data_IF_712003691401
#
_entry.id   IF_712003691401
#
_cell.length_a   1.000
_cell.length_b   1.000
_cell.length_c   1.000
_cell.angle_alpha   90.00
_cell.angle_beta   90.00
_cell.angle_gamma   90.00
#
_symmetry.space_group_name_H-M   'P 1'
#
loop_
_entity.id
_entity.type
_entity.pdbx_description
1 polymer ?
#
# COMPACT_ATOMS: atom_id res chain seq x y z
N UNK A 1 -5.41 37.86 -32.88
CA UNK A 1 -6.04 36.82 -32.28
C UNK A 1 -6.11 37.94 -30.94
N UNK A 2 -6.97 38.06 -30.18
CA UNK A 2 -7.27 39.27 -28.88
C UNK A 2 -7.75 38.00 -28.00
N UNK A 3 -8.61 37.13 -28.34
CA UNK A 3 -9.73 36.42 -27.30
C UNK A 3 -9.45 34.53 -27.62
N UNK A 4 -8.49 34.34 -28.82
CA UNK A 4 -8.36 32.99 -29.19
C UNK A 4 -7.07 32.25 -28.81
N UNK A 5 -5.83 33.07 -28.29
CA UNK A 5 -4.76 32.29 -28.70
C UNK A 5 -4.60 31.78 -26.89
N UNK A 6 -4.02 30.69 -26.34
CA UNK A 6 -3.69 30.04 -24.90
C UNK A 6 -2.37 29.98 -24.97
N UNK A 7 -2.06 29.88 -23.95
CA UNK A 7 -0.80 29.06 -22.96
C UNK A 7 -0.06 27.95 -23.42
N UNK A 8 -0.62 27.17 -23.61
CA UNK A 8 -0.96 25.70 -23.75
C UNK A 8 -1.82 25.23 -24.84
N UNK A 9 -1.19 24.86 -26.24
CA UNK A 9 -2.27 24.38 -27.29
C UNK A 9 -2.37 23.11 -27.29
N UNK A 10 -3.53 22.38 -27.52
CA UNK A 10 -3.28 21.34 -27.90
C UNK A 10 -3.00 20.48 -29.19
N UNK A 11 -1.82 20.01 -28.87
CA UNK A 11 -0.93 19.44 -30.40
C UNK A 11 -1.62 18.07 -30.63
N UNK A 12 -1.85 18.05 -31.73
CA UNK A 12 -2.19 17.08 -32.48
C UNK A 12 -1.73 16.31 -33.79
N UNK A 13 -1.41 14.81 -33.99
CA UNK A 13 -0.92 14.55 -35.25
C UNK A 13 -1.82 15.01 -36.75
N UNK A 14 -1.39 15.22 -37.67
CA UNK A 14 -2.17 15.35 -39.03
C UNK A 14 -1.94 13.57 -39.51
N UNK A 15 -2.96 13.56 -40.23
CA UNK A 15 -3.23 12.29 -40.85
C UNK A 15 -3.94 11.19 -40.00
N UNK A 16 -3.71 11.46 -38.53
CA UNK A 16 -3.77 10.29 -37.54
C UNK A 16 -5.50 10.30 -37.38
N UNK A 17 -6.39 8.85 -37.23
CA UNK A 17 -7.10 9.28 -36.37
C UNK A 17 -7.22 9.39 -35.02
N UNK A 18 -8.01 10.22 -34.39
CA UNK A 18 -7.54 10.24 -33.14
C UNK A 18 -9.30 9.90 -32.55
N UNK A 19 -8.89 9.80 -31.00
CA UNK A 19 -10.36 9.37 -30.28
C UNK A 19 -9.89 11.03 -28.94
N UNK A 20 -11.01 11.29 -29.44
CA UNK A 20 -11.26 12.77 -28.27
C UNK A 20 -12.24 12.63 -27.60
N UNK A 21 -11.99 12.42 -25.76
CA UNK A 21 -13.23 11.84 -24.37
C UNK A 21 -13.56 13.34 -24.18
N UNK A 22 -14.56 13.86 -24.18
CA UNK A 22 -14.67 15.38 -23.46
C UNK A 22 -15.88 15.20 -22.46
N UNK A 23 -15.11 15.81 -21.25
CA UNK A 23 -16.09 16.04 -20.14
C UNK A 23 -15.98 17.23 -19.50
N UNK A 24 -16.77 17.14 -18.47
CA UNK A 24 -16.85 18.29 -17.13
C UNK A 24 -16.67 17.99 -15.82
N UNK A 25 -16.25 18.81 -15.41
CA UNK A 25 -15.60 18.69 -13.68
C UNK A 25 -17.12 19.57 -13.15
N UNK A 26 -17.28 20.65 -13.35
CA UNK A 26 -18.43 21.62 -12.62
C UNK A 26 -19.59 21.81 -13.08
N UNK A 27 -19.60 22.74 -14.80
CA UNK A 27 -20.71 22.88 -15.02
C UNK A 27 -21.19 22.52 -16.76
N UNK A 28 -21.98 22.05 -17.38
CA UNK A 28 -21.95 21.87 -19.07
C UNK A 28 -20.93 22.79 -19.12
N UNK A 29 -19.73 22.65 -20.46
CA UNK A 29 -19.29 23.12 -22.01
C UNK A 29 -19.22 22.59 -22.76
N UNK A 30 -18.91 22.95 -23.68
CA UNK A 30 -18.83 22.44 -25.16
C UNK A 30 -17.35 22.79 -25.71
N UNK A 31 -16.72 21.62 -26.11
CA UNK A 31 -15.70 21.72 -27.06
C UNK A 31 -15.57 21.49 -28.28
N UNK A 32 -15.70 23.38 -28.75
CA UNK A 32 -15.66 23.41 -30.21
C UNK A 32 -15.21 23.93 -30.99
N UNK A 33 -14.49 23.65 -31.86
CA UNK A 33 -13.32 23.75 -32.59
C UNK A 33 -13.97 23.78 -34.50
N UNK A 34 -14.42 24.93 -34.59
CA UNK A 34 -15.21 25.17 -35.96
C UNK A 34 -14.68 24.57 -37.19
N UNK A 35 -13.40 25.31 -37.78
CA UNK A 35 -12.47 24.67 -38.69
C UNK A 35 -12.51 23.28 -38.89
N UNK A 36 -12.62 22.47 -37.83
CA UNK A 36 -12.34 21.38 -37.81
C UNK A 36 -13.54 20.23 -38.01
N UNK A 37 -15.02 21.22 -37.59
CA UNK A 37 -16.31 20.85 -37.90
C UNK A 37 -16.36 20.18 -36.69
N UNK A 38 -16.05 20.08 -35.48
CA UNK A 38 -16.48 19.46 -34.29
C UNK A 38 -17.04 20.19 -33.31
N UNK A 39 -17.96 20.38 -32.56
CA UNK A 39 -18.82 20.28 -31.48
C UNK A 39 -19.00 19.15 -30.38
N UNK A 40 -18.69 18.97 -28.97
CA UNK A 40 -19.07 18.09 -28.53
C UNK A 40 -19.55 18.74 -27.06
N UNK A 41 -20.36 18.49 -26.36
CA UNK A 41 -21.03 19.09 -25.05
C UNK A 41 -20.15 18.25 -24.29
N UNK A 42 -19.38 19.02 -23.01
CA UNK A 42 -18.91 18.16 -21.81
C UNK A 42 -19.73 18.64 -20.65
N UNK A 43 -20.35 17.10 -20.79
CA UNK A 43 -21.62 17.00 -19.54
C UNK A 43 -20.75 16.41 -18.52
N UNK A 44 -21.01 17.24 -17.25
CA UNK A 44 -21.16 16.36 -15.74
C UNK A 44 -21.21 15.39 -15.79
N UNK A 45 -20.34 14.26 -15.12
CA UNK A 45 -20.82 12.55 -15.12
C UNK A 45 -21.38 11.82 -16.28
N UNK A 46 -21.23 12.68 -17.24
CA UNK A 46 -20.90 11.88 -18.63
C UNK A 46 -19.74 11.73 -19.48
N UNK A 47 -18.95 10.74 -20.22
CA UNK A 47 -17.63 11.33 -20.97
C UNK A 47 -18.16 10.87 -22.30
N UNK A 48 -18.21 12.16 -23.63
CA UNK A 48 -18.51 12.17 -24.61
C UNK A 48 -17.17 11.81 -25.57
N UNK A 49 -17.42 10.67 -27.06
CA UNK A 49 -16.02 10.43 -27.62
C UNK A 49 -16.63 11.47 -28.60
N UNK A 50 -15.34 11.83 -29.22
CA UNK A 50 -15.45 11.91 -31.04
C UNK A 50 -14.54 11.68 -31.33
N UNK A 51 -14.60 11.33 -32.55
CA UNK A 51 -13.72 11.10 -33.68
C UNK A 51 -12.91 12.49 -34.14
N UNK A 52 -11.24 12.47 -34.31
CA UNK A 52 -10.82 13.21 -35.13
C UNK A 52 -9.60 12.93 -35.81
N UNK A 53 -9.79 13.51 -36.85
CA UNK A 53 -9.09 13.34 -38.00
C UNK A 53 -8.92 14.53 -38.50
N UNK A 54 -7.22 15.32 -38.52
CA UNK A 54 -7.25 16.54 -38.92
C UNK A 54 -6.57 15.72 -40.46
N UNK A 55 -6.55 16.99 -41.85
CA UNK A 55 -6.09 16.21 -43.45
C UNK A 55 -4.62 17.23 -44.16
N UNK A 56 -4.82 18.63 -42.49
CA UNK A 56 -3.82 19.37 -42.78
C UNK A 56 -2.71 20.06 -41.55
N UNK A 57 -1.74 19.77 -41.74
CA UNK A 57 -1.27 21.07 -40.45
C UNK A 57 -1.71 22.42 -40.60
N UNK A 58 -1.62 22.84 -39.35
CA UNK A 58 -2.26 23.95 -39.08
C UNK A 58 -2.65 24.22 -37.34
N UNK A 59 -2.87 25.73 -37.19
CA UNK A 59 -3.72 26.09 -36.11
C UNK A 59 -4.94 25.87 -36.15
N UNK A 60 -5.79 25.51 -35.48
CA UNK A 60 -7.14 25.42 -34.96
C UNK A 60 -8.14 26.02 -33.92
N UNK A 61 -8.69 27.24 -34.26
CA UNK A 61 -8.73 27.68 -33.20
C UNK A 61 -10.46 27.68 -32.54
N UNK A 62 -10.79 27.45 -31.30
CA UNK A 62 -12.48 27.37 -31.06
C UNK A 62 -12.88 28.09 -29.95
N UNK A 63 -14.09 28.25 -29.17
CA UNK A 63 -14.49 28.82 -27.86
C UNK A 63 -15.18 27.82 -27.52
N UNK A 64 -15.74 27.97 -26.47
CA UNK A 64 -16.92 27.51 -25.13
C UNK A 64 -18.51 27.85 -26.62
N UNK A 65 -18.63 26.40 -26.79
CA UNK A 65 -20.16 26.95 -27.30
C UNK A 65 -21.48 26.75 -26.24
N UNK A 66 -21.32 26.32 -24.96
CA UNK A 66 -22.71 26.09 -24.34
C UNK A 66 -22.09 26.97 -23.24
N UNK A 67 -23.48 27.68 -22.39
CA UNK A 67 -23.35 28.79 -21.75
C UNK A 67 -22.72 28.68 -20.16
N UNK A 68 -21.38 28.50 -19.65
CA UNK A 68 -21.01 28.03 -18.68
C UNK A 68 -20.78 29.32 -17.56
N UNK A 69 -21.47 29.93 -17.54
CA UNK A 69 -21.18 31.39 -16.65
C UNK A 69 -20.35 32.49 -17.39
N UNK A 70 -20.15 33.22 -15.96
CA UNK A 70 -19.43 34.80 -16.47
C UNK A 70 -18.46 34.84 -17.15
N UNK A 71 -17.13 33.86 -17.54
CA UNK A 71 -16.38 33.81 -17.75
C UNK A 71 -16.19 33.23 -19.58
N UNK A 72 -17.77 32.48 -19.90
CA UNK A 72 -18.56 32.14 -20.66
C UNK A 72 -17.67 32.28 -22.30
N UNK A 73 -16.73 33.62 -22.54
CA UNK A 73 -16.61 33.92 -23.66
C UNK A 73 -14.91 34.26 -23.77
N UNK A 74 -14.43 33.65 -22.31
CA UNK A 74 -12.73 33.85 -22.35
C UNK A 74 -11.86 32.40 -21.66
N UNK A 75 -12.86 31.75 -22.15
CA UNK A 75 -12.06 29.70 -22.26
C UNK A 75 -11.84 29.63 -23.75
N UNK A 76 -11.08 30.13 -24.26
CA UNK A 76 -10.71 29.57 -25.71
C UNK A 76 -9.99 28.28 -26.07
N UNK A 77 -10.49 27.74 -27.32
CA UNK A 77 -9.46 26.48 -27.43
C UNK A 77 -8.52 26.46 -28.76
N UNK A 78 -7.21 26.37 -28.68
CA UNK A 78 -6.38 25.68 -29.55
C UNK A 78 -5.67 24.76 -29.69
N UNK A 79 -6.01 24.22 -30.90
CA UNK A 79 -5.42 22.77 -31.26
C UNK A 79 -4.32 23.41 -32.52
N UNK A 80 -3.02 22.64 -31.80
CA UNK A 80 -2.26 22.68 -32.68
C UNK A 80 -1.86 21.32 -33.78
N UNK A 81 -2.43 21.38 -35.19
CA UNK A 81 -2.27 19.98 -35.82
C UNK A 81 -0.58 20.13 -36.75
N UNK A 82 0.62 19.61 -35.59
CA UNK A 82 1.79 19.12 -36.90
C UNK A 82 1.76 17.80 -37.29
N UNK A 83 3.04 17.34 -38.00
CA UNK A 83 3.44 16.24 -38.96
C UNK A 83 3.42 15.46 -37.61
N UNK A 84 3.48 13.73 -38.08
CA UNK A 84 3.31 12.99 -36.81
C UNK A 84 4.96 12.88 -36.59
N UNK A 85 5.85 13.30 -37.37
CA UNK A 85 7.40 13.28 -36.55
C UNK A 85 7.26 14.35 -35.82
N UNK A 86 6.72 15.41 -35.85
CA UNK A 86 7.23 16.64 -34.61
C UNK A 86 6.22 16.51 -33.72
N UNK A 87 4.85 15.80 -33.73
CA UNK A 87 4.14 15.23 -32.60
C UNK A 87 4.63 13.98 -31.73
N UNK A 88 5.96 13.11 -32.61
CA UNK A 88 6.28 12.36 -31.65
C UNK A 88 7.50 12.99 -31.09
N UNK A 89 8.62 14.08 -31.51
CA UNK A 89 9.39 15.01 -30.74
C UNK A 89 8.64 15.55 -29.35
N UNK A 90 7.45 16.28 -29.53
CA UNK A 90 7.10 16.71 -28.85
C UNK A 90 6.35 16.14 -27.49
N UNK A 91 5.75 14.65 -28.11
CA UNK A 91 5.73 13.78 -26.62
C UNK A 91 6.84 13.41 -26.10
N UNK A 92 7.45 12.89 -26.78
CA UNK A 92 8.65 12.29 -25.95
C UNK A 92 9.61 13.70 -24.90
N UNK A 93 9.72 14.92 -25.71
CA UNK A 93 9.88 15.42 -24.40
C UNK A 93 8.94 16.08 -23.96
N UNK A 94 7.48 16.40 -24.03
CA UNK A 94 7.31 16.85 -22.36
C UNK A 94 6.78 15.85 -21.56
N UNK A 95 7.14 14.01 -22.14
CA UNK A 95 6.90 12.83 -21.14
C UNK A 95 7.80 13.05 -20.38
N UNK A 96 9.04 13.30 -20.69
CA UNK A 96 10.33 13.71 -20.03
C UNK A 96 10.65 14.68 -19.24
N UNK A 97 10.02 15.84 -19.99
CA UNK A 97 9.85 17.03 -18.96
C UNK A 97 8.57 16.93 -17.52
N UNK A 98 7.74 15.62 -17.87
CA UNK A 98 6.70 15.88 -16.77
C UNK A 98 7.28 14.77 -15.81
N UNK A 99 8.15 13.28 -16.46
CA UNK A 99 8.90 12.59 -15.25
C UNK A 99 9.99 13.76 -14.58
N UNK A 100 10.49 14.57 -15.17
CA UNK A 100 11.55 15.17 -14.85
C UNK A 100 11.11 16.22 -13.24
N UNK A 101 9.86 16.19 -13.61
CA UNK A 101 9.04 17.26 -12.75
C UNK A 101 8.67 16.85 -11.31
N UNK A 102 8.63 15.07 -11.40
CA UNK A 102 8.09 14.56 -10.07
C UNK A 102 9.40 13.84 -9.38
N UNK A 103 10.71 14.30 -9.88
CA UNK A 103 12.03 14.05 -8.84
C UNK A 103 12.40 15.61 -8.93
N UNK A 104 13.20 15.61 -7.57
CA UNK A 104 13.78 16.81 -7.51
C UNK A 104 14.96 17.21 -8.48
N UNK A 105 14.98 18.44 -9.06
CA UNK A 105 15.74 19.55 -9.47
C UNK A 105 17.39 19.16 -9.26
N UNK A 106 17.23 18.07 -10.67
CA UNK A 106 18.61 17.98 -11.42
C UNK A 106 19.04 19.31 -12.52
N UNK A 107 18.76 20.16 -12.11
CA UNK A 107 19.69 21.14 -12.74
C UNK A 107 21.14 21.25 -12.57
N UNK A 108 22.08 20.49 -13.65
CA UNK A 108 22.79 21.79 -14.24
C UNK A 108 23.74 21.13 -15.13
N UNK A 109 23.82 21.91 -16.32
CA UNK A 109 24.53 21.83 -17.70
C UNK A 109 26.20 21.85 -16.96
N UNK A 110 26.68 20.46 -16.88
CA UNK A 110 28.14 20.91 -16.69
C UNK A 110 29.12 19.59 -17.18
N UNK A 111 30.29 20.18 -17.90
CA UNK A 111 31.25 19.29 -18.78
C UNK A 111 30.77 17.72 -18.71
N UNK A 112 31.17 17.12 -19.46
CA UNK A 112 31.16 15.70 -19.63
C UNK A 112 32.15 15.00 -18.42
N UNK A 113 32.91 15.60 -17.78
CA UNK A 113 33.75 15.87 -16.65
C UNK A 113 33.22 15.32 -15.20
N UNK A 114 32.52 16.52 -15.47
CA UNK A 114 31.39 16.94 -13.80
C UNK A 114 30.64 15.73 -14.01
N UNK A 115 29.68 15.65 -15.05
CA UNK A 115 28.88 14.35 -15.07
C UNK A 115 29.00 12.82 -14.58
N UNK A 116 30.73 12.70 -14.93
CA UNK A 116 30.75 11.53 -14.55
C UNK A 116 31.83 11.44 -13.15
N UNK A 117 32.31 12.45 -12.39
CA UNK A 117 32.20 12.37 -10.97
C UNK A 117 30.93 12.45 -10.68
N UNK A 118 29.87 13.45 -10.72
CA UNK A 118 28.81 12.88 -10.10
C UNK A 118 28.07 11.96 -10.34
N UNK A 119 28.36 11.00 -10.99
CA UNK A 119 27.50 9.32 -11.04
C UNK A 119 28.43 8.40 -10.84
N UNK A 120 29.82 9.04 -10.39
CA UNK A 120 31.00 8.04 -9.95
C UNK A 120 30.41 8.08 -8.05
N UNK A 121 30.68 9.33 -7.73
CA UNK A 121 29.76 9.76 -6.20
C UNK A 121 28.39 9.24 -6.20
N UNK A 122 27.29 9.21 -7.12
CA UNK A 122 26.29 8.89 -6.85
C UNK A 122 26.08 7.38 -6.43
N UNK A 123 26.85 6.71 -7.45
CA UNK A 123 27.28 4.92 -7.12
C UNK A 123 27.60 4.56 -6.22
N UNK A 124 28.83 5.51 -5.44
CA UNK A 124 29.48 5.11 -4.29
C UNK A 124 28.83 5.65 -3.21
N UNK A 125 28.12 6.41 -3.04
CA UNK A 125 27.06 6.74 -1.91
C UNK A 125 25.69 5.75 -2.03
N UNK A 126 25.38 5.42 -3.01
CA UNK A 126 24.47 4.51 -2.98
C UNK A 126 24.52 3.25 -2.94
N UNK A 127 26.14 2.72 -2.93
CA UNK A 127 26.30 1.26 -2.74
C UNK A 127 26.94 1.87 -1.11
N UNK A 128 27.43 2.73 -0.76
CA UNK A 128 27.57 2.66 0.79
C UNK A 128 26.30 2.52 1.81
N UNK A 129 25.37 3.30 1.32
CA UNK A 129 23.45 3.58 2.05
C UNK A 129 23.28 1.99 1.98
N UNK A 130 23.02 1.41 0.46
CA UNK A 130 22.93 -0.02 0.59
C UNK A 130 23.17 -0.91 1.81
N UNK A 131 24.84 -0.98 2.01
CA UNK A 131 25.81 -1.83 2.54
C UNK A 131 25.14 -1.37 3.95
N UNK A 132 25.01 -0.46 4.53
CA UNK A 132 24.63 0.08 6.21
C UNK A 132 23.14 0.13 6.16
N UNK A 133 22.27 -0.40 5.00
CA UNK A 133 20.75 -1.02 4.80
C UNK A 133 21.27 -2.08 5.35
N UNK A 134 21.68 -3.17 4.36
CA UNK A 134 21.96 -4.12 4.69
C UNK A 134 22.65 -4.84 5.75
N UNK A 135 23.14 -4.29 6.50
CA UNK A 135 23.95 -4.31 7.61
C UNK A 135 23.32 -4.64 8.89
N UNK A 136 22.15 -3.35 8.42
CA UNK A 136 21.11 -2.88 9.60
C UNK A 136 19.95 -4.04 9.84
N UNK A 137 19.49 -4.53 8.60
CA UNK A 137 18.59 -5.25 8.24
C UNK A 137 19.08 -7.03 8.77
N UNK A 138 20.43 -6.75 8.32
CA UNK A 138 21.04 -8.47 9.19
C UNK A 138 21.24 -8.07 10.50
N UNK A 139 21.84 -7.19 10.81
CA UNK A 139 21.39 -7.15 12.79
C UNK A 139 20.25 -7.21 13.06
N UNK A 140 19.28 -6.53 12.94
CA UNK A 140 17.87 -6.82 13.25
C UNK A 140 17.16 -8.32 13.18
N UNK A 141 17.94 -8.88 11.94
CA UNK A 141 16.97 -10.38 12.12
C UNK A 141 17.71 -11.09 13.05
N UNK A 142 19.20 -11.17 12.84
CA UNK A 142 19.52 -12.24 14.25
C UNK A 142 18.76 -11.56 15.65
N UNK A 143 19.18 -10.71 15.88
CA UNK A 143 17.93 -10.12 17.08
C UNK A 143 16.85 -10.60 17.18
N UNK A 144 15.56 -10.52 16.38
CA UNK A 144 14.61 -10.50 16.38
C UNK A 144 14.28 -12.59 16.63
N UNK A 145 14.92 -13.02 15.49
CA UNK A 145 15.99 -14.74 15.35
C UNK A 145 16.10 -15.17 17.02
N UNK A 146 17.04 -15.00 17.76
CA UNK A 146 17.17 -15.14 18.52
C UNK A 146 16.03 -14.54 19.86
N UNK A 147 15.11 -13.39 20.06
CA UNK A 147 14.22 -13.36 20.73
C UNK A 147 13.07 -14.22 20.92
N UNK A 148 12.66 -14.02 19.55
CA UNK A 148 11.30 -14.66 19.40
C UNK A 148 11.45 -16.27 19.17
N UNK A 149 12.53 -16.22 18.57
CA UNK A 149 12.99 -18.34 18.02
C UNK A 149 13.27 -19.23 19.76
N UNK A 150 14.12 -18.04 20.09
CA UNK A 150 14.83 -18.51 21.22
C UNK A 150 15.25 -18.70 22.34
N UNK A 151 14.88 -17.08 22.64
CA UNK A 151 14.50 -16.74 24.13
C UNK A 151 13.06 -16.91 24.57
N UNK A 152 12.20 -16.89 23.91
CA UNK A 152 10.72 -16.42 24.24
C UNK A 152 10.08 -18.11 24.63
N UNK A 153 10.33 -18.85 23.88
CA UNK A 153 9.99 -20.42 23.81
C UNK A 153 10.89 -21.41 25.12
N UNK A 154 12.17 -20.78 24.98
CA UNK A 154 13.17 -21.39 26.34
C UNK A 154 12.41 -20.63 27.56
N UNK A 155 12.35 -19.62 27.91
CA UNK A 155 11.59 -18.97 28.85
C UNK A 155 10.77 -19.58 29.60
N UNK A 156 9.43 -19.76 28.60
CA UNK A 156 8.24 -19.90 28.21
C UNK A 156 8.44 -21.74 28.94
N UNK A 157 8.93 -22.72 28.50
CA UNK A 157 9.09 -23.86 28.32
C UNK A 157 9.69 -24.04 29.69
N UNK A 158 10.87 -23.12 29.90
CA UNK A 158 11.59 -23.46 30.94
C UNK A 158 11.12 -23.15 32.66
N UNK A 159 10.41 -21.84 32.52
CA UNK A 159 9.91 -21.26 33.57
C UNK A 159 8.66 -22.19 33.74
N UNK A 160 7.52 -22.23 32.55
CA UNK A 160 6.30 -22.86 32.85
C UNK A 160 6.23 -24.59 33.30
N UNK A 161 7.54 -25.39 32.80
CA UNK A 161 7.73 -26.67 33.09
C UNK A 161 8.02 -26.90 34.21
N UNK A 162 9.08 -25.90 34.75
CA UNK A 162 9.75 -25.93 36.11
C UNK A 162 8.15 -25.77 37.24
N UNK A 163 7.91 -24.79 37.58
CA UNK A 163 6.42 -24.35 37.98
C UNK A 163 5.23 -25.59 38.25
N UNK A 164 5.02 -26.08 36.93
CA UNK A 164 3.70 -26.82 36.75
C UNK A 164 4.68 -28.33 37.49
N UNK A 165 6.20 -28.85 36.98
CA UNK A 165 6.37 -30.16 37.39
C UNK A 165 6.86 -30.09 39.17
N UNK A 166 7.13 -29.34 39.43
CA UNK A 166 7.17 -28.56 41.21
C UNK A 166 6.06 -28.86 41.83
N UNK A 167 4.84 -28.05 41.19
CA UNK A 167 3.33 -28.61 41.94
C UNK A 167 2.70 -29.81 41.71
N UNK A 168 3.31 -30.64 40.41
CA UNK A 168 3.24 -31.85 40.76
C UNK A 168 4.01 -32.38 41.58
N UNK A 169 4.59 -32.56 41.49
CA UNK A 169 5.91 -33.46 42.32
C UNK A 169 5.42 -33.45 43.91
N UNK A 170 5.12 -31.70 44.42
CA UNK A 170 4.81 -31.77 46.03
C UNK A 170 3.26 -32.25 46.13
N UNK A 171 2.60 -32.16 45.04
CA UNK A 171 1.26 -32.84 45.29
C UNK A 171 1.39 -34.36 45.24
N UNK A 172 2.06 -34.96 44.50
CA UNK A 172 2.73 -36.82 44.55
C UNK A 172 2.85 -36.73 46.00
N UNK A 173 3.91 -36.28 46.37
CA UNK A 173 4.80 -36.23 47.72
C UNK A 173 3.63 -35.88 49.06
N UNK A 174 3.05 -35.33 48.61
CA UNK A 174 2.04 -34.87 49.82
C UNK A 174 0.55 -36.18 49.54
N UNK A 175 0.21 -36.36 48.98
CA UNK A 175 -0.74 -37.84 48.38
C UNK A 175 0.33 -39.13 49.02
N UNK A 176 1.24 -39.31 48.36
CA UNK A 176 1.74 -40.40 49.39
C UNK A 176 2.07 -40.50 51.19
N UNK A 177 2.39 -39.23 51.30
CA UNK A 177 2.16 -39.26 52.75
C UNK A 177 0.92 -39.03 53.37
N UNK A 178 -0.19 -38.78 53.08
CA UNK A 178 -1.50 -38.65 53.29
C UNK A 178 -1.68 -40.62 53.01
N UNK A 179 -1.76 -41.22 51.66
CA UNK A 179 -1.78 -42.83 51.66
C UNK A 179 -1.04 -43.84 52.52
N UNK A 180 0.19 -43.20 53.17
CA UNK A 180 1.21 -44.08 54.24
C UNK A 180 0.19 -43.53 55.55
N UNK A 181 -0.33 -42.80 55.91
CA UNK A 181 -1.23 -42.54 56.81
C UNK A 181 -2.50 -43.27 56.60
N UNK A 182 -3.21 -43.10 55.80
CA UNK A 182 -4.47 -44.32 55.50
C UNK A 182 -3.91 -45.49 55.90
N UNK A 183 -3.29 -46.27 55.40
CA UNK A 183 -2.86 -47.78 55.72
C UNK A 183 -2.78 -48.09 56.97
N UNK A 184 -2.41 -47.22 57.76
CA UNK A 184 -2.02 -47.12 59.64
C UNK A 184 -3.50 -46.96 59.63
N UNK A 185 -4.11 -45.48 59.46
CA UNK A 185 -5.21 -45.29 60.23
C UNK A 185 -6.24 -44.89 59.13
N UNK A 186 -7.19 -46.08 58.59
CA UNK A 186 -8.20 -45.34 57.40
C UNK A 186 -9.00 -44.58 57.68
N UNK A 187 -9.37 -45.06 58.87
CA UNK A 187 -10.86 -44.16 58.94
C UNK A 187 -10.56 -42.79 59.38
N UNK A 188 -9.56 -42.07 59.97
CA UNK A 188 -9.07 -40.83 60.92
C UNK A 188 -8.38 -40.02 59.06
N UNK A 189 -7.73 -41.08 58.42
CA UNK A 189 -7.25 -40.45 56.53
C UNK A 189 -8.51 -39.96 55.95
N UNK A 190 -9.73 -40.94 55.74
CA UNK A 190 -10.48 -40.56 54.90
C UNK A 190 -11.53 -39.16 55.45
N UNK A 191 -11.55 -39.21 56.85
CA UNK A 191 -12.58 -37.99 57.30
C UNK A 191 -11.35 -36.43 57.31
N UNK A 192 -10.47 -37.20 57.55
CA UNK A 192 -9.38 -35.86 57.05
C UNK A 192 -9.74 -35.04 55.69
N UNK A 193 -9.42 -36.14 54.67
CA UNK A 193 -9.42 -35.48 53.10
C UNK A 193 -10.86 -35.27 52.71
N UNK A 194 -12.46 -36.17 53.63
CA UNK A 194 -13.32 -35.29 53.48
C UNK A 194 -13.47 -33.88 53.88
N UNK A 195 -12.64 -33.72 55.57
CA UNK A 195 -12.79 -32.78 55.59
C UNK A 195 -11.88 -31.77 54.74
N UNK A 196 -10.77 -32.14 54.68
CA UNK A 196 -9.96 -31.10 53.58
C UNK A 196 -10.90 -30.67 52.61
N UNK A 197 -10.87 -31.49 51.49
CA UNK A 197 -11.98 -31.53 50.24
C UNK A 197 -13.12 -30.30 50.68
N UNK A 198 -13.95 -30.88 51.82
CA UNK A 198 -14.82 -29.88 51.90
C UNK A 198 -14.66 -28.03 52.27
N UNK A 199 -13.45 -27.84 52.97
CA UNK A 199 -12.82 -27.48 53.18
C UNK A 199 -12.29 -26.15 52.33
N UNK A 200 -11.80 -27.04 51.16
CA UNK A 200 -11.35 -25.92 49.56
C UNK A 200 -12.61 -25.45 49.48
N UNK A 201 -13.74 -26.62 48.98
CA UNK A 201 -14.75 -26.49 48.50
C UNK A 201 -15.53 -25.14 48.85
N UNK A 202 -15.63 -25.21 50.21
CA UNK A 202 -15.99 -24.26 51.03
C UNK A 202 -15.12 -22.34 51.02
N UNK A 203 -13.88 -23.03 50.81
CA UNK A 203 -13.08 -21.79 50.77
C UNK A 203 -13.21 -21.43 49.17
N UNK A 204 -13.60 -21.80 48.14
CA UNK A 204 -13.85 -21.38 47.18
C UNK A 204 -15.33 -20.62 47.10
N UNK A 205 -16.29 -21.74 47.62
CA UNK A 205 -17.51 -20.88 47.64
C UNK A 205 -17.50 -19.72 48.10
N UNK A 206 -16.58 -19.64 49.48
CA UNK A 206 -16.48 -18.36 50.86
C UNK A 206 -16.12 -16.96 49.77
N UNK A 207 -14.91 -17.38 49.00
CA UNK A 207 -14.30 -16.30 48.07
C UNK A 207 -15.43 -15.56 47.31
N UNK A 208 -15.70 -17.17 46.47
CA UNK A 208 -16.67 -16.26 45.71
C UNK A 208 -18.29 -15.42 46.09
N UNK A 209 -18.39 -15.89 46.89
CA UNK A 209 -19.54 -15.31 47.79
C UNK A 209 -19.40 -13.94 48.62
N UNK A 210 -17.92 -13.58 49.39
CA UNK A 210 -17.36 -12.54 50.07
C UNK A 210 -16.47 -11.44 48.68
N UNK A 211 -16.25 -11.72 47.70
CA UNK A 211 -15.70 -11.52 47.07
C UNK A 211 -16.38 -11.30 45.63
N UNK A 212 -17.79 -11.08 45.29
CA UNK A 212 -18.12 -11.62 43.74
C UNK A 212 -17.52 -10.66 42.44
N UNK A 213 -17.12 -9.44 42.98
CA UNK A 213 -16.72 -8.77 41.80
C UNK A 213 -15.20 -9.68 41.60
N UNK A 214 -14.76 -9.92 42.56
CA UNK A 214 -13.03 -10.19 42.29
C UNK A 214 -12.90 -11.72 41.76
N UNK A 215 -14.03 -12.70 42.06
CA UNK A 215 -14.15 -13.89 41.07
C UNK A 215 -14.70 -13.42 40.01
N UNK A 216 -15.59 -12.81 39.80
CA UNK A 216 -16.30 -12.48 38.25
C UNK A 216 -15.37 -12.28 37.61
N UNK A 217 -14.41 -11.07 38.29
CA UNK A 217 -12.99 -10.40 37.26
C UNK A 217 -12.20 -11.62 37.21
N UNK A 218 -11.61 -12.70 38.04
CA UNK A 218 -10.91 -13.77 37.65
C UNK A 218 -11.27 -14.82 36.76
N UNK A 219 -12.67 -14.91 36.76
CA UNK A 219 -13.32 -15.95 35.54
C UNK A 219 -12.98 -15.21 34.71
N UNK A 220 -13.73 -14.09 34.15
CA UNK A 220 -13.43 -13.05 33.07
C UNK A 220 -12.53 -12.81 32.70
N UNK A 221 -11.07 -12.89 33.12
CA UNK A 221 -9.97 -12.84 33.09
C UNK A 221 -9.74 -14.31 32.32
N UNK A 222 -9.92 -15.37 32.95
CA UNK A 222 -9.52 -16.52 32.68
C UNK A 222 -10.32 -16.62 30.58
N UNK A 223 -11.16 -16.37 30.95
CA UNK A 223 -12.47 -16.71 29.92
C UNK A 223 -11.61 -15.33 28.56
N UNK A 224 -11.61 -14.53 29.07
CA UNK A 224 -10.69 -13.68 27.95
C UNK A 224 -9.82 -14.14 27.45
N UNK A 225 -8.63 -14.35 28.28
CA UNK A 225 -7.46 -15.20 27.91
C UNK A 225 -7.42 -16.06 26.69
N UNK A 226 -8.64 -17.15 26.76
CA UNK A 226 -8.78 -18.08 26.22
C UNK A 226 -9.85 -17.69 24.58
N UNK A 227 -10.32 -16.42 24.91
CA UNK A 227 -11.23 -15.93 23.83
C UNK A 227 -10.43 -15.10 23.16
N UNK A 228 -9.01 -14.03 23.98
CA UNK A 228 -8.01 -13.59 22.92
C UNK A 228 -7.53 -14.19 22.08
N UNK A 229 -6.89 -15.81 22.39
CA UNK A 229 -5.87 -16.88 21.90
C UNK A 229 -6.86 -17.09 20.96
N UNK A 230 -7.96 -17.71 20.73
CA UNK A 230 -8.60 -18.30 19.84
C UNK A 230 -9.72 -17.02 18.88
N UNK A 231 -9.27 -16.13 19.03
CA UNK A 231 -9.58 -14.87 18.17
C UNK A 231 -8.28 -14.23 17.61
N UNK A 232 -7.16 -13.74 18.04
CA UNK A 232 -6.09 -13.32 17.72
C UNK A 232 -5.22 -14.17 16.56
N UNK A 233 -5.31 -15.40 16.97
CA UNK A 233 -4.34 -16.38 15.82
C UNK A 233 -5.09 -16.70 14.52
N UNK A 234 -6.84 -16.39 14.42
CA UNK A 234 -7.50 -16.45 12.93
C UNK A 234 -7.19 -15.11 12.53
N UNK A 235 -6.78 -14.05 13.40
CA UNK A 235 -7.17 -12.53 12.58
C UNK A 235 -5.46 -12.47 12.10
N UNK A 236 -4.46 -12.74 12.98
CA UNK A 236 -3.00 -12.77 12.52
C UNK A 236 -2.64 -13.27 11.80
N UNK A 237 -3.25 -14.86 11.13
CA UNK A 237 -2.95 -16.39 10.22
C UNK A 237 -3.70 -15.19 8.96
N UNK A 238 -4.55 -14.33 9.02
CA UNK A 238 -5.68 -13.57 8.09
C UNK A 238 -4.92 -12.04 7.75
N UNK A 239 -4.65 -11.72 8.47
CA UNK A 239 -3.63 -10.51 8.06
C UNK A 239 -2.54 -10.54 7.66
N UNK A 240 -1.71 -11.91 8.02
CA UNK A 240 0.08 -12.14 7.55
C UNK A 240 -0.38 -12.88 5.92
N UNK A 241 -2.30 -13.52 5.55
CA UNK A 241 -2.04 -13.63 4.44
C UNK A 241 -2.75 -12.60 3.43
N UNK A 242 -3.30 -11.68 3.91
CA UNK A 242 -3.54 -10.61 3.04
C UNK A 242 -2.47 -9.43 3.04
N UNK A 243 -1.57 -9.67 3.47
CA UNK A 243 -0.01 -8.60 3.62
C UNK A 243 0.59 -9.49 2.73
N UNK A 244 0.36 -10.95 2.02
CA UNK A 244 0.91 -11.74 1.01
C UNK A 244 0.28 -11.28 -0.04
N UNK A 245 -1.19 -10.48 -0.20
CA UNK A 245 -1.68 -10.71 -1.32
C UNK A 245 -1.84 -9.05 -1.92
N UNK A 246 -1.68 -8.23 -0.62
CA UNK A 246 -1.94 -6.80 -0.04
C UNK A 246 -0.50 -5.90 -1.34
N UNK A 247 1.07 -7.16 -1.37
CA UNK A 247 1.92 -6.84 -2.58
C UNK A 247 1.67 -5.84 -3.79
N UNK A 248 0.67 -6.07 -3.84
CA UNK A 248 -0.27 -5.39 -5.45
C UNK A 248 -0.56 -3.79 -5.02
N UNK A 249 -0.56 -3.25 -3.78
CA UNK A 249 -1.01 -1.92 -3.59
C UNK A 249 0.12 -1.20 -3.26
N UNK A 250 1.24 -1.47 -2.39
CA UNK A 250 2.47 -1.20 -2.84
C UNK A 250 2.90 0.13 -3.49
N UNK A 251 3.34 1.08 -3.55
CA UNK A 251 4.24 2.06 -4.27
C UNK A 251 5.11 1.47 -5.27
N UNK A 252 5.63 0.51 -5.25
CA UNK A 252 6.82 0.11 -5.70
C UNK A 252 5.83 -1.00 -6.95
N UNK A 253 5.23 -1.94 -6.83
CA UNK A 253 4.39 -2.49 -7.98
C UNK A 253 3.22 -1.63 -9.02
N UNK A 254 3.21 -0.37 -8.58
CA UNK A 254 2.58 0.39 -9.25
C UNK A 254 3.22 1.33 -9.74
N UNK A 255 4.48 1.84 -9.33
CA UNK A 255 5.83 2.29 -9.82
C UNK A 255 6.19 1.28 -11.01
N UNK A 256 6.60 0.00 -10.90
CA UNK A 256 7.22 -0.71 -11.60
C UNK A 256 6.06 -0.79 -12.99
N UNK A 257 4.56 -1.30 -12.95
CA UNK A 257 3.73 -0.92 -13.86
C UNK A 257 3.67 0.50 -14.77
N UNK A 258 3.70 1.65 -13.91
CA UNK A 258 3.66 2.84 -14.56
C UNK A 258 4.84 2.72 -15.76
N UNK A 259 6.58 2.24 -14.96
CA UNK A 259 7.67 2.10 -15.97
C UNK A 259 7.58 1.50 -16.85
N UNK A 260 6.85 0.14 -16.93
CA UNK A 260 6.90 -0.62 -17.27
C UNK A 260 5.73 -0.44 -18.87
N UNK A 261 4.67 0.32 -18.36
CA UNK A 261 3.95 1.28 -19.62
C UNK A 261 4.32 2.25 -20.47
N UNK A 262 5.48 3.17 -19.55
CA UNK A 262 6.20 4.35 -20.13
C UNK A 262 7.07 3.82 -20.91
N UNK A 263 7.81 2.53 -20.96
CA UNK A 263 8.69 1.64 -21.45
C UNK A 263 8.12 1.29 -23.28
N UNK A 264 7.18 0.35 -22.68
CA UNK A 264 6.10 0.23 -23.42
C UNK A 264 5.59 1.28 -24.72
N UNK A 265 4.89 2.21 -24.02
CA UNK A 265 4.80 3.15 -24.97
C UNK A 265 5.75 4.12 -25.98
N UNK A 266 7.03 4.34 -24.84
CA UNK A 266 8.19 4.48 -25.91
C UNK A 266 8.27 3.81 -27.26
N UNK A 267 8.41 2.38 -27.35
CA UNK A 267 8.67 1.36 -28.08
C UNK A 267 7.98 1.88 -28.98
N UNK A 268 6.63 1.23 -28.66
CA UNK A 268 5.21 1.55 -29.81
C UNK A 268 5.42 2.56 -30.21
N UNK A 269 5.50 4.01 -29.91
CA UNK A 269 5.72 4.86 -30.67
C UNK A 269 7.13 5.23 -31.32
N UNK A 270 7.78 4.79 -31.01
CA UNK A 270 9.19 4.66 -32.33
C UNK A 270 8.84 3.38 -33.15
N UNK A 271 8.24 2.40 -33.15
CA UNK A 271 7.68 1.74 -33.72
C UNK A 271 6.84 2.26 -35.00
N UNK A 272 5.66 3.05 -34.31
CA UNK A 272 4.85 3.76 -35.00
C UNK A 272 5.18 4.83 -35.82
N UNK A 273 6.56 5.63 -35.51
CA UNK A 273 6.79 6.59 -35.95
C UNK A 273 8.07 6.21 -37.18
N UNK A 274 8.65 4.70 -37.17
CA UNK A 274 9.62 4.06 -37.97
C UNK A 274 8.13 3.58 -39.28
N UNK A 275 7.21 3.50 -38.75
CA UNK A 275 6.48 2.96 -39.63
C UNK A 275 6.01 4.37 -41.02
N UNK A 276 5.70 5.27 -40.12
CA UNK A 276 5.11 6.26 -40.57
C UNK A 276 5.97 6.98 -41.54
N UNK A 277 7.43 7.13 -40.94
CA UNK A 277 8.75 7.72 -41.79
C UNK A 277 9.04 7.45 -43.09
N UNK A 278 9.32 6.13 -43.24
CA UNK A 278 8.99 4.74 -44.67
C UNK A 278 7.86 5.38 -45.80
N UNK A 279 6.76 5.99 -45.38
CA UNK A 279 5.71 6.46 -46.51
C UNK A 279 6.13 8.04 -46.41
#
# INVERSE_FOLDING_TARGET
>A
YRLLEVDNRCVASCLLQMRGLVTSDDVVHSWAVPSAGVKVDAVTGRVNQVSLCFLYPGVFYGQCSELCGVNHSFMPICVEVVSGKVFGDWLVYNHDKNTNAGGGDVSKGGSLLGVLSSLIGYVFFGVLKATILLGKVYFLWWYYLGYYVVYVPVSYVFIGTFDFVWWAVSTCVAFGSWLSWFVMDPIDATMFALFYLSSEILSLIYYCVTSPIMASVWLAKGVWKVVCVLVSVPFMTFDAFMDCMSSFSSNETKEYVVRRISKNTKEFFDVLLSYYSKK
#
